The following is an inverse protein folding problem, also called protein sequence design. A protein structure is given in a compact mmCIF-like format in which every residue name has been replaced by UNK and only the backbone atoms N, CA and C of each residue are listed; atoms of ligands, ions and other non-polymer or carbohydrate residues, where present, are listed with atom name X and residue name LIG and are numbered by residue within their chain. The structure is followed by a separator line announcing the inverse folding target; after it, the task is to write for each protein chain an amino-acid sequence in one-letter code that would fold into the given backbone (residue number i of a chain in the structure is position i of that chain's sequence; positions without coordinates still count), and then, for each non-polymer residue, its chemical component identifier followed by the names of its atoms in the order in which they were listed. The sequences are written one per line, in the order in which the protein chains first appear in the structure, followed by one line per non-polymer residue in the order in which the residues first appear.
data_IF_603284703425
#
_entry.id   IF_603284703425
#
_cell.length_a   1.000
_cell.length_b   1.000
_cell.length_c   1.000
_cell.angle_alpha   90.00
_cell.angle_beta   90.00
_cell.angle_gamma   90.00
#
_symmetry.space_group_name_H-M   'P 1'
#
loop_
_entity.id
_entity.type
_entity.pdbx_description
1 polymer ?
#
# COMPACT_ATOMS: atom_id res chain seq x y z
N UNK A 1 22.34 35.94 -16.25
CA UNK A 1 22.98 35.32 -15.12
C UNK A 1 21.57 34.73 -14.74
N UNK A 2 20.25 35.24 -14.93
CA UNK A 2 19.07 34.41 -14.25
C UNK A 2 18.50 33.47 -14.90
N UNK A 3 18.69 33.44 -16.57
CA UNK A 3 18.32 31.80 -17.23
C UNK A 3 19.37 31.01 -16.81
N UNK A 4 20.43 31.23 -16.68
CA UNK A 4 21.69 30.16 -16.81
C UNK A 4 21.19 29.26 -14.97
N UNK A 5 20.90 29.91 -14.10
CA UNK A 5 20.59 29.38 -12.79
C UNK A 5 19.44 28.75 -13.01
N UNK A 6 17.85 29.30 -13.60
CA UNK A 6 16.60 28.36 -13.87
C UNK A 6 16.69 27.44 -14.57
N UNK A 7 17.72 27.49 -15.46
CA UNK A 7 18.24 26.00 -16.48
C UNK A 7 18.66 24.75 -15.57
N UNK A 8 19.84 25.33 -14.53
CA UNK A 8 20.51 24.24 -13.65
C UNK A 8 19.16 23.86 -12.88
N UNK A 9 18.69 24.60 -12.11
CA UNK A 9 16.88 24.17 -10.96
C UNK A 9 16.27 23.44 -11.95
N UNK A 10 15.58 23.43 -13.19
CA UNK A 10 14.63 22.89 -13.90
C UNK A 10 15.97 21.34 -14.29
N UNK A 11 16.98 21.42 -14.01
CA UNK A 11 17.59 19.94 -14.98
C UNK A 11 17.45 19.25 -13.70
N UNK A 12 18.09 19.89 -12.42
CA UNK A 12 18.34 19.25 -11.35
C UNK A 12 16.21 18.66 -10.97
N UNK A 13 15.49 19.45 -10.82
CA UNK A 13 14.21 18.85 -10.65
C UNK A 13 13.56 17.61 -12.04
N UNK A 14 14.19 17.35 -12.77
CA UNK A 14 14.10 16.81 -13.93
C UNK A 14 14.64 15.58 -13.28
N UNK A 15 16.08 15.31 -13.14
CA UNK A 15 16.91 14.50 -12.16
C UNK A 15 16.20 13.56 -11.11
N UNK A 16 15.60 14.77 -10.43
CA UNK A 16 15.00 14.05 -8.75
C UNK A 16 13.43 13.41 -9.33
N UNK A 17 13.17 13.92 -10.50
CA UNK A 17 11.91 12.96 -10.94
C UNK A 17 12.18 11.88 -11.28
N UNK A 18 12.89 11.75 -12.23
CA UNK A 18 13.26 10.08 -12.77
C UNK A 18 13.87 9.81 -11.91
N UNK A 19 14.80 9.91 -10.87
CA UNK A 19 15.00 8.80 -9.92
C UNK A 19 14.04 8.17 -8.66
N UNK A 20 13.38 9.08 -8.58
CA UNK A 20 12.05 8.35 -8.14
C UNK A 20 11.38 7.29 -8.42
N UNK A 21 11.51 7.63 -10.11
CA UNK A 21 10.22 5.90 -10.95
C UNK A 21 11.45 4.80 -11.02
N UNK A 22 10.89 4.10 -11.10
CA UNK A 22 11.21 2.40 -11.21
C UNK A 22 10.39 2.02 -12.91
N UNK A 23 11.40 1.83 -13.91
CA UNK A 23 10.55 1.17 -15.34
C UNK A 23 10.90 -0.26 -14.70
N UNK A 24 9.43 -0.74 -14.67
CA UNK A 24 9.27 -2.19 -14.60
C UNK A 24 7.85 -2.73 -15.72
N UNK A 25 7.39 -4.30 -15.24
CA UNK A 25 6.55 -4.52 -15.81
C UNK A 25 5.30 -4.29 -15.15
N UNK A 26 3.78 -3.94 -15.69
CA UNK A 26 2.60 -4.05 -15.67
C UNK A 26 2.32 -4.69 -14.26
N UNK A 27 2.93 -5.71 -13.82
CA UNK A 27 3.14 -6.97 -12.80
C UNK A 27 3.68 -5.96 -11.79
N UNK A 28 4.96 -5.80 -11.88
CA UNK A 28 5.61 -4.75 -10.49
C UNK A 28 4.92 -3.78 -10.44
N UNK A 29 4.51 -2.85 -11.03
CA UNK A 29 3.39 -1.52 -10.92
C UNK A 29 2.29 -1.97 -10.27
N UNK A 30 2.15 -3.24 -10.58
CA UNK A 30 0.46 -3.29 -9.69
C UNK A 30 0.74 -3.87 -8.33
N UNK A 31 1.53 -4.58 -7.86
CA UNK A 31 2.33 -5.40 -6.78
C UNK A 31 2.76 -3.95 -5.89
N UNK A 32 3.43 -2.96 -6.75
CA UNK A 32 3.69 -1.53 -5.93
C UNK A 32 2.86 -0.87 -5.44
N UNK A 33 1.78 -0.30 -6.46
CA UNK A 33 0.28 -0.15 -5.77
C UNK A 33 -0.51 -0.99 -5.00
N UNK A 34 -0.34 -2.16 -4.76
CA UNK A 34 -1.17 -2.87 -3.45
C UNK A 34 -0.04 -2.22 -2.72
N UNK A 35 1.31 -2.41 -2.34
CA UNK A 35 1.82 -2.21 -1.23
C UNK A 35 1.65 -1.02 -0.30
N UNK A 36 1.14 0.32 -1.54
CA UNK A 36 0.91 1.86 -1.07
C UNK A 36 -0.11 1.79 -0.60
N UNK A 37 -1.19 0.86 -0.55
CA UNK A 37 -2.27 0.62 0.64
C UNK A 37 -2.22 0.91 2.07
N UNK A 38 -2.95 1.66 2.51
CA UNK A 38 -2.92 1.58 4.15
C UNK A 38 -3.46 0.30 4.84
N UNK A 39 -3.65 0.35 6.20
CA UNK A 39 -4.31 -0.69 6.94
C UNK A 39 -5.35 -0.71 6.59
N UNK A 40 -6.38 0.11 6.22
CA UNK A 40 -7.73 0.55 5.66
C UNK A 40 -8.08 -0.25 4.25
N UNK A 41 -7.25 -0.29 3.42
CA UNK A 41 -6.96 -0.82 2.26
C UNK A 41 -6.73 -2.20 1.86
N UNK A 42 -7.10 -2.56 0.91
CA UNK A 42 -5.97 -4.21 0.44
C UNK A 42 -4.40 -4.03 0.20
N UNK A 43 -3.88 -4.01 1.58
CA UNK A 43 -2.78 -3.82 1.70
C UNK A 43 -1.95 -5.17 1.94
N UNK A 44 -0.67 -5.24 2.21
CA UNK A 44 -0.28 -6.20 3.02
C UNK A 44 0.11 -5.94 4.65
N UNK A 45 -0.18 -4.66 4.55
CA UNK A 45 -0.42 -4.31 6.69
C UNK A 45 -1.71 -4.76 7.02
N UNK A 46 -2.63 -4.78 5.95
CA UNK A 46 -4.16 -5.47 6.17
C UNK A 46 -3.98 -7.03 6.70
N UNK A 47 -3.00 -7.38 6.44
CA UNK A 47 -2.57 -9.15 7.24
C UNK A 47 -1.90 -9.04 8.29
N UNK A 48 -1.48 -7.97 9.04
CA UNK A 48 -0.54 -7.92 9.63
C UNK A 48 -1.72 -8.04 11.39
N UNK A 49 -2.21 -8.97 11.91
CA UNK A 49 -3.46 -8.52 12.76
C UNK A 49 -2.93 -9.05 14.32
N UNK A 50 -1.56 -9.85 14.17
CA UNK A 50 -1.16 -9.70 15.45
C UNK A 50 -0.71 -9.04 16.29
N UNK A 51 -0.25 -8.22 15.62
CA UNK A 51 0.74 -6.58 16.37
C UNK A 51 -0.85 -6.00 16.88
N UNK A 52 -1.95 -5.37 16.39
CA UNK A 52 -2.52 -4.93 16.55
C UNK A 52 -3.58 -5.33 17.45
N UNK A 53 -3.58 -6.79 17.51
CA UNK A 53 -4.30 -7.85 18.59
C UNK A 53 -3.69 -7.77 20.30
N UNK A 54 -2.38 -7.32 20.51
CA UNK A 54 -1.98 -6.93 21.38
C UNK A 54 -2.25 -5.43 21.94
N UNK A 55 -2.71 -4.06 21.21
CA UNK A 55 -3.04 -3.16 21.44
C UNK A 55 -4.56 -3.14 22.41
N UNK A 56 -5.31 -4.25 21.98
CA UNK A 56 -6.86 -4.74 22.05
C UNK A 56 -7.08 -4.55 23.68
N UNK A 57 -7.20 -3.54 24.88
CA UNK A 57 -7.67 -3.49 25.76
C UNK A 57 -8.89 -3.08 26.52
N UNK A 58 -9.86 -4.07 27.59
CA UNK A 58 -10.82 -3.51 27.75
C UNK A 58 -10.98 -2.14 28.11
N UNK A 59 -11.68 -1.27 27.97
CA UNK A 59 -12.18 -0.29 28.44
C UNK A 59 -12.98 -0.46 29.65
N UNK A 60 -12.71 0.70 30.96
CA UNK A 60 -12.79 0.58 32.06
C UNK A 60 -14.58 0.91 32.36
N UNK A 61 -15.39 1.11 31.23
CA UNK A 61 -16.66 0.81 31.39
C UNK A 61 -17.49 0.07 30.55
N UNK A 62 -16.75 -0.77 29.87
CA UNK A 62 -17.11 -1.53 28.65
C UNK A 62 -17.58 -3.07 29.26
N UNK A 63 -18.57 -3.32 28.56
CA UNK A 63 -19.37 -5.15 29.16
C UNK A 63 -18.19 -6.01 28.05
N UNK A 64 -18.44 -7.51 28.54
CA UNK A 64 -17.41 -8.12 27.95
C UNK A 64 -17.79 -8.42 26.43
N UNK A 65 -18.93 -8.57 26.45
CA UNK A 65 -19.51 -8.65 24.76
C UNK A 65 -19.16 -7.11 24.22
N UNK A 66 -19.00 -6.13 24.97
CA UNK A 66 -18.76 -5.02 23.55
C UNK A 66 -17.47 -5.30 23.01
N UNK A 67 -16.54 -5.09 24.25
CA UNK A 67 -15.06 -5.49 24.25
C UNK A 67 -14.83 -6.71 23.13
N UNK A 68 -15.68 -7.85 23.39
CA UNK A 68 -15.57 -8.75 22.50
C UNK A 68 -15.82 -8.39 20.68
N UNK A 69 -16.86 -7.87 20.26
CA UNK A 69 -17.85 -7.40 19.59
C UNK A 69 -16.83 -6.25 18.68
N UNK A 70 -16.55 -5.08 19.21
CA UNK A 70 -15.20 -4.00 18.35
C UNK A 70 -14.04 -4.92 18.11
N UNK A 71 -14.16 -5.97 18.79
CA UNK A 71 -11.94 -6.51 18.81
C UNK A 71 -12.66 -7.48 17.46
N UNK A 72 -13.90 -8.05 17.48
CA UNK A 72 -14.44 -8.92 16.24
C UNK A 72 -14.41 -8.43 15.38
N UNK A 73 -15.58 -7.15 15.08
CA UNK A 73 -15.86 -6.06 14.00
C UNK A 73 -13.98 -5.69 13.56
N UNK A 74 -13.14 -4.79 14.39
CA UNK A 74 -11.96 -4.95 13.83
C UNK A 74 -11.14 -6.31 13.46
N UNK A 75 -11.25 -7.22 13.65
CA UNK A 75 -10.33 -7.96 13.16
C UNK A 75 -11.29 -8.96 11.89
N UNK A 76 -12.21 -9.08 11.76
CA UNK A 76 -13.16 -9.16 10.38
C UNK A 76 -12.98 -8.21 9.51
N UNK A 77 -12.88 -7.32 9.73
CA UNK A 77 -12.78 -6.14 8.80
C UNK A 77 -11.46 -5.79 7.78
N UNK A 78 -9.99 -5.82 8.91
CA UNK A 78 -8.91 -6.52 8.19
C UNK A 78 -8.81 -7.52 7.59
N UNK A 79 -9.30 -8.69 8.35
CA UNK A 79 -9.45 -10.18 7.26
C UNK A 79 -9.67 -10.04 6.09
N UNK A 80 -11.34 -9.09 5.84
CA UNK A 80 -11.50 -9.45 4.51
C UNK A 80 -10.61 -8.09 3.38
N UNK A 81 -9.90 -7.26 4.04
CA UNK A 81 -8.65 -6.49 3.75
C UNK A 81 -8.00 -7.46 3.28
N UNK A 82 -7.50 -8.20 3.65
CA UNK A 82 -6.27 -9.34 3.74
C UNK A 82 -6.53 -9.70 3.15
N UNK A 83 -8.29 -10.36 2.87
CA UNK A 83 -8.62 -11.20 1.68
C UNK A 83 -8.29 -10.83 0.34
N UNK A 84 -8.95 -9.82 0.29
CA UNK A 84 -8.75 -8.80 -0.97
C UNK A 84 -7.21 -8.66 -1.49
N UNK A 85 -6.40 -8.20 -1.05
CA UNK A 85 -5.02 -8.05 -0.84
C UNK A 85 -4.74 -9.45 -1.65
N UNK A 86 -5.15 -10.52 -1.09
CA UNK A 86 -4.53 -12.15 -2.44
C UNK A 86 -5.41 -12.01 -3.10
N UNK A 87 -6.66 -12.03 -3.50
CA UNK A 87 -7.24 -11.61 -4.69
C UNK A 87 -6.33 -11.02 -5.44
N UNK A 88 -6.20 -9.53 -4.86
CA UNK A 88 -5.76 -8.52 -6.01
C UNK A 88 -4.14 -9.09 -6.81
N UNK A 89 -3.62 -8.97 -5.04
CA UNK A 89 -2.35 -9.98 -5.77
C UNK A 89 -2.33 -11.22 -6.82
N UNK A 90 -3.28 -11.95 -6.67
CA UNK A 90 -3.58 -13.03 -7.78
C UNK A 90 -3.95 -12.54 -9.16
N UNK A 91 -4.66 -11.41 -9.23
CA UNK A 91 -4.84 -10.98 -10.13
C UNK A 91 -3.78 -9.96 -10.86
N UNK A 92 -2.89 -9.70 -9.84
CA UNK A 92 -1.65 -8.88 -10.83
C UNK A 92 -0.64 -9.98 -11.14
N UNK A 93 -0.64 -11.11 -10.45
CA UNK A 93 0.28 -12.30 -10.98
C UNK A 93 -0.35 -13.09 -12.26
N UNK A 94 -1.61 -12.34 -12.72
CA UNK A 94 -2.49 -13.21 -13.79
C UNK A 94 -2.66 -12.29 -14.80
N UNK A 95 -2.37 -12.89 -16.00
CA UNK A 95 -1.95 -12.24 -17.15
C UNK A 95 -0.67 -10.90 -17.54
N UNK A 96 0.01 -11.76 -18.00
CA UNK A 96 1.55 -11.16 -18.12
C UNK A 96 1.38 -10.20 -20.03
N UNK A 97 0.64 -9.25 -19.25
CA UNK A 97 0.98 -8.23 -20.58
C UNK A 97 2.63 -7.43 -21.13
N UNK A 98 3.09 -8.69 -21.51
CA UNK A 98 4.74 -8.59 -21.91
C UNK A 98 5.00 -7.82 -22.45
N UNK A 99 4.82 -6.90 -23.11
CA UNK A 99 4.64 -5.87 -24.00
C UNK A 99 4.39 -4.22 -23.08
N UNK A 100 3.53 -4.40 -22.06
CA UNK A 100 3.82 -2.66 -21.73
C UNK A 100 4.21 -3.01 -20.32
N UNK A 101 5.35 -1.90 -21.17
CA UNK A 101 5.99 -0.95 -19.82
C UNK A 101 5.44 -0.14 -18.78
N UNK A 102 5.75 -0.63 -17.89
CA UNK A 102 4.35 0.64 -16.64
C UNK A 102 5.77 1.34 -15.78
N UNK A 103 5.82 2.42 -15.20
CA UNK A 103 6.14 3.80 -14.79
C UNK A 103 5.35 3.73 -13.54
N UNK A 104 6.58 3.76 -12.13
CA UNK A 104 5.72 3.57 -10.89
C UNK A 104 6.66 3.97 -10.31
N UNK A 105 6.32 4.66 -8.84
CA UNK A 105 7.18 5.32 -7.90
C UNK A 105 8.02 4.20 -7.29
N UNK A 106 9.27 4.38 -6.97
CA UNK A 106 9.95 3.00 -5.89
C UNK A 106 9.08 3.82 -4.51
N UNK A 107 9.00 2.74 -3.88
CA UNK A 107 9.15 2.36 -2.33
C UNK A 107 9.90 3.67 -1.64
#
# INVERSE_FOLDING_TARGET
MKLRILNITIWNLFVFLILNCSIGSAREACKNNLKKGDIFDASPDSCEFGLAALLFTQKDNESISEFENRKNTFFNFNLINCYQYYEKLQECNKEEKKYLPAIYSKE
#
